data_IF_548494393852
#
_entry.id   IF_548494393852
#
_cell.length_a   1.000
_cell.length_b   1.000
_cell.length_c   1.000
_cell.angle_alpha   90.00
_cell.angle_beta   90.00
_cell.angle_gamma   90.00
#
_symmetry.space_group_name_H-M   'P 1'
#
loop_
_entity.id
_entity.type
_entity.pdbx_description
1 polymer ?
#
# COMPACT_ATOMS: atom_id res chain seq x y z
N UNK A 1 -7.03 -5.20 -3.83
CA UNK A 1 -6.40 -5.78 -3.26
C UNK A 1 -6.76 -6.59 -2.50
N UNK A 2 -7.24 -6.14 -1.23
CA UNK A 2 -7.67 -6.58 -0.14
C UNK A 2 -8.14 -7.51 0.05
N UNK A 3 -9.02 -7.74 -1.09
CA UNK A 3 -9.77 -9.11 -0.33
C UNK A 3 -9.72 -10.14 -0.73
N UNK A 4 -8.80 -10.30 -1.51
CA UNK A 4 -8.34 -11.91 -2.16
C UNK A 4 -7.52 -12.39 -1.37
N UNK A 5 -6.55 -12.03 -1.27
CA UNK A 5 -5.38 -12.27 0.24
C UNK A 5 -6.25 -12.25 1.56
N UNK A 6 -6.81 -11.51 2.16
CA UNK A 6 -7.03 -11.48 3.29
C UNK A 6 -8.21 -12.68 3.77
N UNK A 7 -9.41 -13.00 2.56
CA UNK A 7 -9.84 -14.22 2.80
C UNK A 7 -9.21 -15.29 2.46
N UNK A 8 -8.68 -15.23 1.63
CA UNK A 8 -6.96 -16.31 1.98
C UNK A 8 -6.68 -16.86 3.62
N UNK A 9 -5.98 -15.74 3.92
CA UNK A 9 -5.67 -15.61 5.13
C UNK A 9 -6.37 -15.84 6.05
N UNK A 10 -8.10 -15.64 6.17
CA UNK A 10 -8.72 -16.27 7.19
C UNK A 10 -9.29 -17.78 6.57
N UNK A 11 -8.91 -18.42 5.67
CA UNK A 11 -9.33 -19.88 5.82
C UNK A 11 -8.23 -20.77 7.42
N UNK A 12 -9.32 -21.45 7.54
CA UNK A 12 -8.83 -22.05 8.87
C UNK A 12 -7.83 -23.30 8.73
N UNK A 13 -7.62 -23.57 7.51
CA UNK A 13 -7.10 -25.08 7.39
C UNK A 13 -5.88 -24.60 7.08
N UNK A 14 -5.41 -23.33 6.44
CA UNK A 14 -3.99 -23.29 6.50
C UNK A 14 -3.28 -22.89 7.28
N UNK A 15 -1.98 -23.24 7.14
CA UNK A 15 -0.98 -23.41 8.38
C UNK A 15 -0.62 -21.77 8.32
N UNK A 16 -0.08 -21.45 9.70
CA UNK A 16 -0.10 -19.49 10.71
C UNK A 16 1.34 -18.98 9.50
N UNK A 17 1.82 -20.12 8.79
CA UNK A 17 3.38 -19.33 7.82
C UNK A 17 2.49 -19.35 6.43
N UNK A 18 1.93 -19.95 6.01
CA UNK A 18 1.03 -19.37 5.17
C UNK A 18 0.01 -18.23 4.64
N UNK A 19 -0.42 -17.83 6.19
CA UNK A 19 -1.59 -17.11 6.03
C UNK A 19 -0.78 -15.88 6.54
N UNK A 20 0.56 -15.69 7.19
CA UNK A 20 1.83 -15.00 6.39
C UNK A 20 2.02 -14.52 5.58
N UNK A 21 2.37 -14.87 4.79
CA UNK A 21 2.73 -14.99 3.45
C UNK A 21 1.37 -14.39 2.52
N UNK A 22 0.12 -14.11 2.93
CA UNK A 22 -0.56 -13.69 2.28
C UNK A 22 -1.29 -12.34 2.76
N UNK A 23 -0.66 -12.13 4.26
CA UNK A 23 -1.11 -10.56 4.77
C UNK A 23 0.66 -10.10 3.99
N UNK A 24 1.34 -10.80 3.90
CA UNK A 24 2.77 -10.39 3.30
C UNK A 24 2.05 -9.70 1.95
N UNK A 25 1.41 -10.47 0.77
CA UNK A 25 0.96 -9.84 -0.34
C UNK A 25 -0.26 -9.25 -0.76
N UNK A 26 -0.74 -9.19 0.25
CA UNK A 26 -2.25 -8.12 1.13
C UNK A 26 -1.53 -6.81 1.27
N UNK A 27 -0.40 -6.65 1.87
CA UNK A 27 0.16 -5.13 2.46
C UNK A 27 1.12 -4.59 1.09
N UNK A 28 1.57 -5.36 0.46
CA UNK A 28 3.11 -5.36 -1.05
C UNK A 28 1.74 -4.93 -2.18
N UNK A 29 1.08 -5.83 -2.08
CA UNK A 29 -0.07 -5.54 -3.30
C UNK A 29 -0.99 -4.54 -3.57
N UNK A 30 -1.05 -3.98 -2.29
CA UNK A 30 -1.46 -2.26 -2.25
C UNK A 30 -0.54 -1.39 -2.95
N UNK A 31 0.55 -1.57 -2.45
CA UNK A 31 1.52 -0.26 -3.61
C UNK A 31 1.92 0.09 -5.00
N UNK A 32 0.85 -1.29 -6.09
CA UNK A 32 1.05 -0.54 -7.09
C UNK A 32 0.11 0.21 -7.39
N UNK A 33 -0.90 0.80 -6.36
CA UNK A 33 -1.72 2.01 -6.79
C UNK A 33 -1.51 3.06 -6.21
N UNK A 34 -0.67 2.99 -5.42
CA UNK A 34 0.38 4.65 -4.85
C UNK A 34 1.05 5.03 -5.88
N UNK A 35 1.37 4.31 -7.19
CA UNK A 35 2.46 5.07 -8.27
C UNK A 35 1.68 5.50 -9.60
N UNK A 36 0.19 5.60 -9.30
CA UNK A 36 -0.53 5.09 -10.37
C UNK A 36 -1.19 7.34 -10.34
N UNK A 37 -0.88 8.26 -9.60
CA UNK A 37 -0.58 9.50 -9.15
C UNK A 37 -2.22 10.31 -9.51
N UNK A 38 -2.99 9.28 -9.44
CA UNK A 38 -4.62 9.65 -9.42
C UNK A 38 -5.35 11.06 -8.87
N UNK A 39 -4.88 11.20 -7.67
CA UNK A 39 -5.34 12.08 -6.47
C UNK A 39 -4.48 14.02 -7.06
N UNK A 40 -6.08 14.13 -7.81
CA UNK A 40 -6.05 15.56 -8.24
C UNK A 40 -5.45 16.69 -6.80
N UNK A 41 -6.62 16.61 -5.13
CA UNK A 41 -6.46 17.50 -4.29
C UNK A 41 -6.43 16.68 -3.09
N UNK A 42 -5.85 17.14 -1.97
CA UNK A 42 -5.62 16.83 -0.66
C UNK A 42 -6.97 16.44 0.09
N UNK A 43 -7.37 15.77 1.27
CA UNK A 43 -8.67 15.80 1.49
C UNK A 43 -8.69 17.18 2.52
N UNK A 44 -10.04 17.20 2.95
CA UNK A 44 -10.11 18.34 3.90
C UNK A 44 -10.22 18.04 5.35
N UNK A 45 -10.04 18.98 6.00
CA UNK A 45 -9.93 18.32 7.69
C UNK A 45 -11.40 17.78 7.61
N UNK A 46 -12.08 16.49 8.43
CA UNK A 46 -12.81 16.40 8.67
C UNK A 46 -13.58 15.37 7.11
N UNK A 47 -12.76 15.77 6.14
CA UNK A 47 -13.58 15.10 4.79
C UNK A 47 -13.14 13.23 5.04
N UNK A 48 -14.35 12.73 4.93
CA UNK A 48 -14.59 11.16 4.88
C UNK A 48 -14.72 10.67 4.10
N UNK A 49 -14.54 9.23 3.93
CA UNK A 49 -14.92 8.10 2.22
C UNK A 49 -15.89 7.03 2.88
N UNK A 50 -16.82 6.45 2.83
CA UNK A 50 -17.28 5.34 3.04
C UNK A 50 -17.81 4.64 1.31
N UNK A 51 -17.46 3.38 1.27
CA UNK A 51 -16.89 2.63 0.39
C UNK A 51 -17.54 0.99 0.52
N UNK A 52 -17.76 0.33 -0.68
CA UNK A 52 -18.12 -1.02 0.06
C UNK A 52 -17.46 -1.51 -1.29
N UNK A 53 -17.07 -3.17 -1.44
CA UNK A 53 -15.96 -3.44 -2.38
C UNK A 53 -16.85 -4.86 -2.55
N UNK A 54 -16.73 -5.30 -3.68
CA UNK A 54 -17.74 -5.95 -4.47
C UNK A 54 -18.10 -7.38 -3.63
N UNK A 55 -17.39 -7.95 -2.73
CA UNK A 55 -17.83 -9.00 -1.24
C UNK A 55 -18.39 -8.60 -0.37
N UNK A 56 -18.37 -6.90 -0.17
CA UNK A 56 -19.60 -6.50 0.56
C UNK A 56 -18.55 -6.08 2.10
N UNK A 57 -17.25 -6.14 2.16
CA UNK A 57 -16.60 -5.73 2.75
C UNK A 57 -16.61 -3.71 2.64
N UNK A 58 -16.92 -3.39 4.07
CA UNK A 58 -16.81 -1.99 4.13
C UNK A 58 -15.66 -1.47 4.62
N UNK A 59 -15.24 -0.29 4.20
CA UNK A 59 -14.44 1.10 4.02
C UNK A 59 -14.85 2.20 4.39
N UNK A 60 -14.01 2.63 5.80
CA UNK A 60 -14.52 4.41 6.41
C UNK A 60 -13.09 4.32 6.00
N UNK A 61 -12.97 5.68 5.82
CA UNK A 61 -11.70 6.60 5.74
C UNK A 61 -12.09 8.15 6.37
N UNK A 62 -11.42 8.54 7.03
CA UNK A 62 -11.55 10.29 7.69
C UNK A 62 -10.28 10.68 7.98
N UNK A 63 -10.03 11.91 7.40
CA UNK A 63 -9.09 12.65 7.49
C UNK A 63 -8.69 13.76 8.45
N UNK A 64 -8.60 13.52 9.82
CA UNK A 64 -8.47 13.46 11.36
C UNK A 64 -7.60 14.65 11.71
N UNK A 65 -6.79 15.18 11.48
CA UNK A 65 -5.72 16.39 11.28
C UNK A 65 -5.54 17.28 9.90
N UNK A 66 -4.89 17.92 10.03
CA UNK A 66 -4.30 18.68 8.63
C UNK A 66 -3.00 18.94 9.07
N UNK A 67 -2.25 19.40 10.08
CA UNK A 67 -1.25 19.56 10.42
C UNK A 67 -0.67 18.84 11.74
N UNK A 68 0.32 17.55 11.58
CA UNK A 68 0.28 16.94 10.75
C UNK A 68 -0.93 16.38 9.85
N UNK A 69 -0.68 15.64 8.98
CA UNK A 69 -1.53 15.35 7.93
C UNK A 69 -1.67 14.19 8.24
N UNK A 70 -3.08 13.34 9.01
CA UNK A 70 -3.32 12.18 9.33
C UNK A 70 -4.59 11.65 9.35
N UNK A 71 -4.72 10.97 8.48
CA UNK A 71 -5.85 10.03 7.83
C UNK A 71 -6.12 8.61 8.76
N UNK A 72 -7.06 8.39 9.22
CA UNK A 72 -7.54 7.14 9.87
C UNK A 72 -8.62 6.28 8.83
N UNK A 73 -8.08 4.73 8.76
CA UNK A 73 -9.11 4.01 7.85
C UNK A 73 -9.38 2.79 8.88
N UNK A 74 -10.37 2.15 8.02
CA UNK A 74 -11.14 1.02 9.15
C UNK A 74 -11.53 0.28 7.52
N UNK A 75 -11.20 -0.94 7.53
CA UNK A 75 -11.76 -1.77 6.76
C UNK A 75 -12.90 -3.11 7.43
N UNK A 76 -13.60 -3.30 7.09
CA UNK A 76 -14.54 -4.42 7.97
C UNK A 76 -15.36 -5.55 6.96
N UNK A 77 -15.07 -6.84 7.35
CA UNK A 77 -15.88 -7.94 6.97
C UNK A 77 -16.56 -8.51 7.54
N UNK A 78 -17.70 -8.71 7.82
CA UNK A 78 -18.66 -9.83 8.71
C UNK A 78 -17.77 -9.56 10.26
N UNK A 79 -17.10 -10.76 10.77
CA UNK A 79 -16.27 -11.63 11.31
C UNK A 79 -14.76 -11.84 10.91
N UNK A 80 -15.38 -11.98 9.61
CA UNK A 80 -13.92 -12.60 9.27
C UNK A 80 -12.80 -12.04 9.40
N UNK A 81 -12.57 -10.61 8.49
CA UNK A 81 -11.53 -9.73 9.22
C UNK A 81 -11.85 -8.35 8.77
N UNK A 82 -11.03 -7.71 10.32
CA UNK A 82 -10.84 -6.14 10.50
C UNK A 82 -9.27 -5.76 10.28
N UNK A 83 -9.53 -4.59 9.17
CA UNK A 83 -8.41 -3.70 9.26
C UNK A 83 -8.20 -2.38 9.49
N UNK A 84 -7.43 -1.97 10.36
CA UNK A 84 -7.18 -0.55 10.64
C UNK A 84 -6.21 -0.26 10.80
N UNK A 85 -5.47 1.23 10.59
CA UNK A 85 -4.61 1.88 10.81
C UNK A 85 -4.95 3.50 10.35
N UNK A 86 -3.76 4.01 10.56
CA UNK A 86 -3.69 5.78 10.22
C UNK A 86 -2.50 5.76 9.33
N UNK A 87 -2.86 7.08 8.56
CA UNK A 87 -1.27 7.27 7.49
C UNK A 87 -1.23 8.85 8.56
N UNK A 88 -0.07 8.90 9.35
CA UNK A 88 0.52 10.39 9.46
C UNK A 88 1.79 10.57 8.49
N UNK A 89 1.39 11.60 7.81
CA UNK A 89 2.24 12.05 6.36
C UNK A 89 2.70 12.93 6.24
N UNK A 90 4.37 12.91 6.73
CA UNK A 90 4.93 14.39 6.85
C UNK A 90 5.76 14.80 5.31
N UNK A 91 5.92 15.56 4.94
CA UNK A 91 6.30 15.71 2.97
C UNK A 91 7.66 17.09 3.35
N UNK A 92 8.74 16.38 2.74
CA UNK A 92 9.91 17.04 2.54
C UNK A 92 10.20 17.30 0.91
N UNK A 93 10.08 18.46 0.92
CA UNK A 93 10.72 18.85 -0.51
C UNK A 93 11.83 19.45 -0.59
N UNK A 94 12.95 19.03 -1.85
CA UNK A 94 14.46 19.31 -1.81
C UNK A 94 14.26 19.46 -3.33
N UNK A 95 15.27 19.96 -3.85
CA UNK A 95 15.84 21.26 -5.27
C UNK A 95 14.49 21.52 -5.83
N UNK A 96 14.27 22.59 -4.72
CA UNK A 96 13.09 23.67 -5.05
C UNK A 96 11.69 23.39 -5.60
N UNK A 97 11.66 21.97 -4.58
CA UNK A 97 10.06 21.50 -5.05
C UNK A 97 10.30 19.99 -6.43
N UNK A 98 11.55 20.08 -7.08
CA UNK A 98 11.83 19.07 -7.90
C UNK A 98 11.65 17.60 -7.41
N UNK A 99 11.94 17.36 -6.21
CA UNK A 99 11.82 15.98 -5.20
C UNK A 99 11.00 16.29 -3.91
N UNK A 100 10.76 15.32 -3.68
CA UNK A 100 9.26 15.48 -2.89
C UNK A 100 9.42 13.89 -1.88
N UNK A 101 9.50 14.11 -0.76
CA UNK A 101 9.75 12.64 0.39
C UNK A 101 8.88 12.73 1.05
N UNK A 102 7.47 11.79 0.44
CA UNK A 102 6.74 11.72 1.45
C UNK A 102 6.92 10.79 2.95
N UNK A 103 7.26 11.01 3.72
CA UNK A 103 7.22 10.12 4.82
C UNK A 103 6.12 9.86 5.17
N UNK A 104 5.34 8.35 5.49
CA UNK A 104 4.18 7.98 5.94
C UNK A 104 4.61 6.80 6.95
N UNK A 105 3.94 7.34 7.99
CA UNK A 105 3.60 6.94 9.91
C UNK A 105 2.69 6.34 10.05
N UNK A 106 2.47 5.39 10.66
CA UNK A 106 1.47 4.49 10.85
C UNK A 106 1.30 2.84 10.62
N UNK A 107 0.70 2.28 11.20
CA UNK A 107 0.68 0.83 11.45
C UNK A 107 -0.34 0.34 10.74
N UNK A 108 -0.59 -1.01 10.21
CA UNK A 108 -1.82 -1.26 9.67
C UNK A 108 -1.85 -2.20 10.33
N UNK A 109 -3.29 -2.38 11.04
CA UNK A 109 -3.56 -3.93 12.03
C UNK A 109 -4.29 -4.84 11.55
N UNK A 110 -4.31 -5.65 11.24
CA UNK A 110 -5.38 -6.94 10.67
C UNK A 110 -5.46 -7.53 11.63
N UNK A 111 -6.96 -8.00 11.55
CA UNK A 111 -7.32 -8.85 12.89
C UNK A 111 -7.90 -10.17 11.92
N UNK A 112 -8.25 -11.30 12.68
CA UNK A 112 -9.78 -12.19 12.08
C UNK A 112 -9.92 -12.35 13.69
N UNK A 113 -10.72 -11.83 13.80
CA UNK A 113 -11.22 -12.30 15.10
C UNK A 113 -12.23 -13.61 15.21
N UNK A 114 -12.52 -14.80 13.85
CA UNK A 114 -12.67 -15.98 14.23
C UNK A 114 -11.24 -17.09 14.39
N UNK A 115 -10.32 -16.82 14.38
CA UNK A 115 -9.27 -17.38 14.40
C UNK A 115 -8.46 -16.87 15.86
N UNK A 116 -8.60 -15.63 16.43
CA UNK A 116 -7.71 -14.93 17.77
C UNK A 116 -6.55 -14.41 17.14
N UNK A 117 -6.71 -14.53 16.11
CA UNK A 117 -5.13 -13.81 15.12
C UNK A 117 -4.95 -12.13 15.10
N UNK A 118 -3.71 -11.68 15.30
CA UNK A 118 -3.74 -9.98 14.71
C UNK A 118 -2.30 -10.16 14.18
N UNK A 119 -1.77 -9.40 13.10
CA UNK A 119 -1.02 -9.12 12.23
C UNK A 119 -1.14 -7.67 12.25
N UNK A 120 0.53 -7.06 12.43
CA UNK A 120 0.69 -5.28 12.25
C UNK A 120 1.90 -5.24 11.16
N UNK A 121 1.71 -4.53 10.32
CA UNK A 121 3.14 -3.68 9.26
C UNK A 121 3.09 -2.38 9.16
N UNK A 122 3.77 -1.72 8.39
CA UNK A 122 3.97 -0.56 7.88
C UNK A 122 4.38 -0.74 6.24
N UNK A 123 3.92 0.14 5.55
CA UNK A 123 4.26 0.12 4.36
C UNK A 123 5.25 1.19 4.30
N UNK A 124 6.24 1.27 2.90
CA UNK A 124 7.53 2.19 2.34
C UNK A 124 7.43 3.32 2.56
N UNK A 125 8.12 4.37 2.55
CA UNK A 125 8.06 6.19 1.72
C UNK A 125 8.21 5.50 0.76
N UNK A 126 7.20 7.06 0.43
CA UNK A 126 7.12 7.55 -1.38
C UNK A 126 8.17 8.62 -1.52
N UNK A 127 8.63 8.13 -2.69
CA UNK A 127 9.52 9.92 -3.14
C UNK A 127 9.28 9.88 -4.97
N UNK A 128 8.69 11.31 -4.44
CA UNK A 128 8.43 11.91 -5.60
C UNK A 128 9.45 12.75 -6.76
N UNK A 129 9.70 12.11 -7.92
CA UNK A 129 11.21 12.72 -8.54
C UNK A 129 10.57 13.73 -9.54
N UNK A 130 11.53 14.30 -10.21
CA UNK A 130 10.80 15.35 -11.27
C UNK A 130 9.46 15.85 -11.02
N UNK A 131 9.24 16.30 -9.95
CA UNK A 131 7.81 16.53 -9.52
C UNK A 131 7.51 17.70 -10.16
N UNK A 132 8.19 18.45 -10.75
CA UNK A 132 8.03 19.79 -12.20
C UNK A 132 7.56 19.62 -13.26
N UNK A 133 8.03 18.13 -13.71
CA UNK A 133 8.16 17.59 -14.98
C UNK A 133 6.93 16.42 -15.40
N UNK A 134 6.09 16.88 -16.02
CA UNK A 134 4.82 16.14 -16.52
C UNK A 134 5.08 15.07 -17.13
N UNK A 135 6.27 15.01 -17.50
CA UNK A 135 6.53 14.03 -18.82
C UNK A 135 7.80 12.59 -17.82
N UNK A 136 8.09 13.52 -16.51
CA UNK A 136 9.42 12.77 -16.63
C UNK A 136 9.41 12.22 -14.65
N UNK A 137 8.01 13.09 -14.58
CA UNK A 137 7.27 13.12 -12.81
C UNK A 137 7.38 11.19 -12.67
N UNK A 138 8.01 10.80 -11.57
CA UNK A 138 7.78 9.47 -11.21
C UNK A 138 7.55 9.12 -9.41
N UNK A 139 6.93 8.22 -9.55
CA UNK A 139 6.62 7.97 -7.47
C UNK A 139 7.50 6.44 -7.60
N UNK A 140 8.39 6.43 -6.33
CA UNK A 140 9.58 5.77 -6.33
C UNK A 140 9.03 5.29 -4.63
N UNK A 141 8.94 4.19 -4.03
CA UNK A 141 9.05 3.94 -3.18
C UNK A 141 10.48 3.80 -2.38
N UNK A 142 10.72 3.77 -0.97
CA UNK A 142 12.01 3.20 -0.52
C UNK A 142 11.90 3.24 1.08
N UNK A 143 13.19 3.01 1.52
CA UNK A 143 12.95 2.16 3.01
C UNK A 143 12.49 0.50 2.88
N UNK A 144 11.83 0.51 4.23
CA UNK A 144 11.29 -1.14 3.77
C UNK A 144 9.38 -1.42 4.21
N UNK A 145 9.34 -2.37 4.12
CA UNK A 145 8.12 -2.71 4.13
C UNK A 145 8.41 -3.62 5.35
N UNK A 146 7.43 -3.98 6.38
CA UNK A 146 7.94 -4.55 8.03
C UNK A 146 6.14 -5.16 8.01
N UNK A 147 6.22 -6.52 8.35
CA UNK A 147 5.28 -7.06 8.87
C UNK A 147 5.53 -7.94 9.81
N UNK A 148 4.24 -8.07 11.01
CA UNK A 148 4.84 -9.32 11.93
C UNK A 148 3.80 -10.14 12.75
N UNK A 149 3.99 -10.96 12.68
CA UNK A 149 2.56 -11.94 13.54
C UNK A 149 3.97 -12.32 14.98
N UNK A 150 3.74 -11.35 15.92
CA UNK A 150 3.75 -11.95 17.46
C UNK A 150 3.56 -13.29 18.04
N UNK A 151 2.14 -13.70 17.90
CA UNK A 151 1.82 -14.92 18.37
C UNK A 151 3.04 -15.94 17.81
N UNK A 152 2.86 -16.08 16.29
CA UNK A 152 3.83 -17.04 15.57
C UNK A 152 5.08 -16.95 15.51
N UNK A 153 5.38 -15.76 15.91
CA UNK A 153 7.16 -15.28 15.88
C UNK A 153 7.59 -15.36 14.86
N UNK A 154 6.83 -15.08 13.72
CA UNK A 154 7.05 -14.45 12.85
C UNK A 154 7.29 -12.58 11.97
N UNK A 155 8.48 -12.68 11.51
CA UNK A 155 8.85 -11.09 11.01
C UNK A 155 8.87 -11.30 9.16
N UNK A 156 8.56 -10.12 8.77
CA UNK A 156 9.05 -9.77 7.07
C UNK A 156 9.67 -8.73 7.07
N UNK A 157 10.80 -8.63 6.10
CA UNK A 157 11.24 -7.32 5.84
C UNK A 157 11.22 -7.64 4.40
N UNK A 158 11.13 -6.43 3.97
CA UNK A 158 10.85 -6.10 2.16
C UNK A 158 11.81 -4.75 1.82
N UNK A 159 12.96 -4.57 1.28
CA UNK A 159 13.70 -3.53 0.95
C UNK A 159 13.33 -3.18 -0.23
N UNK A 160 12.86 -1.34 -0.30
CA UNK A 160 12.96 -1.10 -1.39
C UNK A 160 14.11 0.08 -1.88
N UNK A 161 13.92 0.35 -2.98
CA UNK A 161 15.22 1.57 -3.88
C UNK A 161 16.49 0.69 -3.35
N UNK A 162 16.93 -0.31 -3.53
CA UNK A 162 18.03 -0.78 -3.11
C UNK A 162 19.10 -0.75 -4.04
N UNK A 163 18.21 -0.89 -5.36
CA UNK A 163 18.88 -1.37 -7.20
C UNK A 163 18.81 0.14 -7.67
N UNK A 164 19.59 0.78 -7.70
CA UNK A 164 19.71 2.74 -8.50
C UNK A 164 19.54 1.90 -9.72
N UNK A 165 19.50 0.97 -10.22
CA UNK A 165 19.18 0.68 -11.79
C UNK A 165 18.08 0.30 -12.07
N UNK A 166 17.56 -0.18 -11.01
CA UNK A 166 16.01 -1.05 -11.10
C UNK A 166 15.11 -0.20 -9.77
N UNK A 167 14.97 0.51 -9.91
CA UNK A 167 14.09 1.08 -8.62
C UNK A 167 12.87 0.57 -8.34
N UNK A 168 12.50 -0.04 -9.18
CA UNK A 168 11.14 -0.78 -9.20
C UNK A 168 11.04 -2.39 -8.18
N UNK A 169 12.67 -2.72 -7.77
CA UNK A 169 12.84 -4.32 -7.48
C UNK A 169 13.14 -4.03 -6.28
N UNK A 170 12.56 -5.14 -5.73
CA UNK A 170 12.56 -5.40 -4.08
C UNK A 170 13.22 -6.42 -3.46
N UNK A 171 13.98 -7.16 -2.53
CA UNK A 171 14.94 -7.83 -2.04
C UNK A 171 14.19 -8.01 -0.73
N UNK A 172 13.86 -9.13 0.10
CA UNK A 172 13.87 -9.12 1.19
C UNK A 172 13.95 -10.79 1.99
N UNK A 173 13.78 -10.66 2.81
CA UNK A 173 13.18 -12.52 3.93
C UNK A 173 12.36 -12.62 4.49
N UNK A 174 11.79 -13.60 4.86
CA UNK A 174 10.49 -14.24 5.43
C UNK A 174 11.74 -14.65 6.71
N UNK A 175 11.45 -14.14 8.22
CA UNK A 175 12.60 -14.83 9.32
C UNK A 175 11.48 -15.38 10.89
N UNK A 176 11.60 -16.45 11.49
CA UNK A 176 11.31 -16.68 12.68
C UNK A 176 12.40 -15.54 13.64
N UNK A 177 11.47 -14.79 14.20
CA UNK A 177 11.90 -14.05 15.02
C UNK A 177 11.09 -14.18 16.74
N UNK A 178 12.26 -13.73 17.80
CA UNK A 178 12.17 -14.15 19.17
C UNK A 178 11.37 -12.30 19.23
N UNK A 179 9.82 -12.18 19.46
CA UNK A 179 9.14 -11.18 20.25
C UNK A 179 9.78 -11.13 21.95
N UNK A 180 9.97 -9.97 22.17
CA UNK A 180 10.08 -9.78 23.49
C UNK A 180 8.56 -9.67 24.27
N UNK A 181 8.58 -10.35 25.72
CA UNK A 181 7.20 -10.42 26.05
C UNK A 181 6.00 -9.41 26.16
N UNK A 182 6.79 -8.12 25.83
CA UNK A 182 6.15 -7.04 26.15
C UNK A 182 6.26 -6.26 24.92
N UNK A 183 6.79 -6.95 23.85
CA UNK A 183 6.61 -6.41 22.46
C UNK A 183 5.53 -5.77 22.13
N UNK A 184 5.56 -4.50 22.12
CA UNK A 184 4.62 -3.06 20.78
C UNK A 184 4.83 -2.73 20.14
N UNK A 185 4.54 -3.23 18.58
CA UNK A 185 4.98 -2.21 17.48
C UNK A 185 5.42 -1.02 17.62
N UNK A 186 6.36 -0.41 17.18
CA UNK A 186 6.32 0.93 16.47
C UNK A 186 6.75 0.99 15.70
N UNK A 187 6.38 1.94 14.57
CA UNK A 187 6.88 2.10 13.33
C UNK A 187 8.03 2.59 13.50
N UNK A 188 8.65 3.38 13.90
CA UNK A 188 9.86 4.51 13.78
C UNK A 188 10.66 3.04 14.08
N UNK A 189 10.88 2.32 15.41
CA UNK A 189 11.63 1.29 15.34
C UNK A 189 12.02 -0.38 14.42
N UNK A 190 10.37 -0.23 14.13
CA UNK A 190 10.43 -1.60 12.76
C UNK A 190 11.22 -0.57 11.49
N UNK A 191 11.18 1.00 11.32
CA UNK A 191 11.86 1.24 9.91
C UNK A 191 13.25 1.39 10.33
N UNK A 192 13.46 1.68 11.61
CA UNK A 192 15.31 1.23 11.89
C UNK A 192 15.44 0.44 11.76
N UNK A 193 14.95 -0.77 12.26
CA UNK A 193 15.33 -2.24 11.72
C UNK A 193 15.67 -2.48 10.14
N UNK A 194 14.10 -2.13 9.56
CA UNK A 194 14.82 -2.23 8.05
C UNK A 194 16.09 -1.37 7.59
N UNK A 195 16.34 -0.22 8.10
CA UNK A 195 17.23 0.59 7.42
C UNK A 195 18.74 0.37 7.85
N UNK A 196 18.77 -0.67 8.88
CA UNK A 196 20.37 -1.15 9.08
C UNK A 196 20.28 -2.62 9.38
N UNK A 197 19.27 -3.08 9.44
CA UNK A 197 19.17 -4.64 8.73
C UNK A 197 19.69 -4.59 7.17
N UNK A 198 21.00 -4.87 6.75
CA UNK A 198 21.61 -5.04 5.38
C UNK A 198 21.32 -6.32 4.93
N UNK A 199 20.54 -6.29 3.53
CA UNK A 199 20.50 -7.52 3.21
C UNK A 199 21.71 -7.77 2.53
N UNK A 200 22.65 -8.33 2.56
CA UNK A 200 23.73 -8.50 1.96
C UNK A 200 24.09 -9.91 0.85
N UNK A 201 24.47 -9.19 -0.10
CA UNK A 201 23.81 -9.80 -1.10
C UNK A 201 24.74 -11.74 -1.30
N UNK A 202 25.18 -12.15 -0.52
CA UNK A 202 26.16 -12.91 -0.03
C UNK A 202 24.85 -13.90 1.08
N UNK A 203 23.27 -14.29 1.48
CA UNK A 203 22.52 -14.63 2.32
C UNK A 203 23.17 -15.95 2.45
N UNK A 204 24.08 -16.51 2.13
CA UNK A 204 25.23 -17.78 2.43
C UNK A 204 26.15 -17.39 3.49
N UNK A 205 26.17 -16.39 3.99
CA UNK A 205 27.35 -16.17 4.84
C UNK A 205 26.84 -15.30 6.33
N UNK A 206 25.81 -14.85 6.19
CA UNK A 206 24.73 -14.27 7.54
C UNK A 206 24.89 -14.88 8.66
N UNK A 207 24.95 -15.89 9.02
CA UNK A 207 25.23 -16.58 10.47
C UNK A 207 25.88 -15.87 11.12
N UNK A 208 26.85 -14.86 10.81
CA UNK A 208 28.00 -14.24 11.28
C UNK A 208 28.00 -12.86 11.76
N UNK A 209 27.31 -12.06 11.23
CA UNK A 209 27.89 -10.55 11.00
C UNK A 209 26.77 -9.37 11.96
N UNK A 210 25.87 -9.90 12.44
CA UNK A 210 24.76 -9.24 12.94
C UNK A 210 25.08 -8.78 14.59
N UNK A 211 26.09 -8.98 15.20
CA UNK A 211 26.07 -8.66 16.79
C UNK A 211 24.53 -7.69 17.46
N UNK A 212 23.93 -7.53 16.99
CA UNK A 212 22.41 -6.75 17.37
C UNK A 212 21.20 -7.53 17.36
N UNK A 213 21.29 -8.58 16.19
CA UNK A 213 19.56 -9.54 16.36
C UNK A 213 19.84 -10.98 16.42
N UNK A 214 20.52 -11.41 17.50
CA UNK A 214 21.05 -12.82 17.52
C UNK A 214 19.35 -13.64 17.58
N UNK A 215 18.67 -13.34 17.49
CA UNK A 215 17.53 -14.29 17.88
C UNK A 215 16.26 -14.10 16.80
N UNK A 216 17.04 -14.17 15.52
CA UNK A 216 16.17 -14.44 14.15
C UNK A 216 16.80 -15.43 13.44
N UNK A 217 16.15 -16.40 12.82
CA UNK A 217 16.39 -17.14 11.29
C UNK A 217 15.23 -16.96 10.02
N UNK A 218 16.32 -16.39 8.91
CA UNK A 218 15.42 -16.88 8.02
C UNK A 218 15.08 -18.35 7.57
N UNK A 219 13.65 -17.80 6.91
CA UNK A 219 12.76 -18.78 6.77
C UNK A 219 13.51 -19.07 4.85
N UNK A 220 12.62 -17.82 4.23
CA UNK A 220 12.50 -18.01 3.12
C UNK A 220 13.24 -16.41 2.30
N UNK A 221 13.54 -16.27 1.00
CA UNK A 221 13.79 -14.95 0.75
C UNK A 221 12.84 -14.09 0.23
N UNK A 222 12.63 -13.61 -0.10
CA UNK A 222 11.99 -11.87 -0.80
C UNK A 222 12.39 -11.39 -1.80
N UNK A 223 11.99 -11.69 -3.04
CA UNK A 223 12.22 -10.48 -4.72
C UNK A 223 11.35 -10.69 -5.39
N UNK A 224 11.68 -9.59 -5.98
CA UNK A 224 10.24 -9.26 -6.96
C UNK A 224 10.60 -7.76 -7.55
N UNK A 225 9.10 -7.14 -7.82
CA UNK A 225 9.11 -6.16 -8.25
C UNK A 225 7.83 -5.47 -8.07
N UNK A 226 7.21 -4.41 -7.42
CA UNK A 226 6.20 -3.65 -6.76
C UNK A 226 5.18 -3.47 -8.25
N UNK A 227 5.38 -3.48 -9.35
CA UNK A 227 4.91 -2.62 -10.53
C UNK A 227 4.58 -4.80 -11.44
N UNK A 228 4.95 -5.84 -11.13
CA UNK A 228 4.96 -7.05 -11.87
C UNK A 228 5.04 -8.58 -10.94
N UNK A 229 5.70 -8.90 -9.61
CA UNK A 229 4.71 -9.70 -9.08
C UNK A 229 6.46 -10.04 -7.65
N UNK A 230 5.63 -10.58 -6.80
CA UNK A 230 6.26 -10.98 -5.33
C UNK A 230 6.51 -12.20 -5.36
N UNK A 231 7.76 -12.90 -5.27
CA UNK A 231 8.00 -14.18 -4.34
C UNK A 231 8.55 -14.44 -3.39
N UNK A 232 7.95 -15.41 -2.55
CA UNK A 232 8.42 -15.60 -1.56
C UNK A 232 8.96 -17.14 -1.70
N UNK A 233 10.17 -17.22 -1.24
CA UNK A 233 10.90 -18.62 -1.93
C UNK A 233 10.35 -18.84 -3.38
N UNK A 234 10.09 -19.66 -3.87
CA UNK A 234 9.71 -20.59 -5.31
C UNK A 234 8.41 -19.71 -5.44
N UNK A 235 7.46 -19.37 -4.82
CA UNK A 235 6.10 -18.96 -4.86
C UNK A 235 6.03 -17.42 -4.99
N UNK A 236 5.45 -17.86 -6.54
CA UNK A 236 4.69 -16.57 -6.87
C UNK A 236 3.41 -16.07 -5.63
N UNK A 237 3.35 -15.22 -5.00
CA UNK A 237 2.26 -15.01 -4.11
C UNK A 237 1.56 -14.01 -4.18
N UNK A 238 1.81 -12.81 -5.01
CA UNK A 238 1.65 -11.87 -5.73
C UNK A 238 2.05 -11.62 -7.54
N UNK A 239 0.67 -11.29 -8.33
CA UNK A 239 1.02 -11.11 -9.30
C UNK A 239 -0.10 -10.01 -9.94
N UNK A 240 0.62 -8.71 -9.97
CA UNK A 240 0.05 -7.40 -10.89
C UNK A 240 -0.86 -8.39 -12.60
N UNK A 241 -1.01 -8.56 -12.80
CA UNK A 241 -1.81 -9.69 -13.77
C UNK A 241 -2.73 -10.42 -13.66
N UNK A 242 -2.77 -11.09 -12.28
CA UNK A 242 -3.78 -12.03 -11.67
C UNK A 242 -4.25 -11.29 -10.66
N UNK A 243 -3.78 -10.72 -10.03
CA UNK A 243 -4.25 -9.66 -8.78
C UNK A 243 -4.70 -8.07 -9.30
N UNK A 244 -5.90 -7.66 -9.87
CA UNK A 244 -6.45 -6.54 -10.17
C UNK A 244 -6.96 -6.55 -8.88
N UNK A 245 -7.03 -4.51 -8.81
CA UNK A 245 -7.49 -4.13 -7.55
C UNK A 245 -8.68 -4.01 -8.04
N UNK A 246 -9.82 -4.92 -6.88
CA UNK A 246 -11.00 -4.61 -6.85
C UNK A 246 -11.84 -3.38 -6.65
N UNK A 247 -12.85 -2.66 -7.29
CA UNK A 247 -13.18 -1.78 -7.04
C UNK A 247 -13.92 -1.46 -6.20
N UNK A 248 -13.81 -0.22 -5.46
CA UNK A 248 -14.45 0.56 -4.64
C UNK A 248 -15.64 1.08 -4.94
N UNK A 249 -17.11 0.73 -4.71
CA UNK A 249 -18.23 1.35 -4.58
C UNK A 249 -18.36 2.34 -3.66
N UNK A 250 -18.58 3.73 -3.67
CA UNK A 250 -19.08 4.60 -2.48
C UNK A 250 -20.52 3.89 -2.33
N UNK A 251 -20.84 4.08 -0.43
CA UNK A 251 -21.98 3.52 -0.56
C UNK A 251 -23.35 4.67 -1.01
N UNK A 252 -24.57 4.02 -0.91
CA UNK A 252 -25.66 4.78 -1.57
C UNK A 252 -25.83 6.27 -0.30
N UNK A 253 -25.95 6.24 0.46
CA UNK A 253 -26.17 6.78 1.56
C UNK A 253 -24.95 7.15 2.29
N UNK A 254 -24.42 8.20 2.39
CA UNK A 254 -23.46 8.69 3.37
C UNK A 254 -23.67 10.01 3.86
N UNK A 255 -22.89 10.18 4.85
CA UNK A 255 -22.45 11.64 5.63
C UNK A 255 -22.56 12.79 4.88
N UNK A 256 -22.64 14.41 5.43
CA UNK A 256 -22.30 15.59 4.71
C UNK A 256 -20.47 15.72 4.31
N UNK A 257 -20.00 15.22 5.00
CA UNK A 257 -18.67 15.03 5.12
C UNK A 257 -17.74 14.25 3.99
N UNK A 258 -18.63 13.68 3.66
CA UNK A 258 -18.36 12.50 2.36
C UNK A 258 -17.52 13.57 1.03
N UNK A 259 -16.29 13.24 0.83
CA UNK A 259 -15.63 13.33 -0.42
C UNK A 259 -16.20 13.51 -1.55
N UNK A 260 -17.45 13.15 -2.17
CA UNK A 260 -18.05 13.43 -3.08
C UNK A 260 -19.28 14.50 -3.16
N UNK A 261 -19.15 15.16 -1.86
CA UNK A 261 -19.93 16.62 -1.85
C UNK A 261 -18.63 17.87 -2.08
N UNK A 262 -17.76 17.10 -2.38
CA UNK A 262 -16.73 18.26 -2.33
C UNK A 262 -16.78 19.39 -3.77
N UNK A 263 -17.21 20.79 -3.73
CA UNK A 263 -17.51 21.38 -5.02
C UNK A 263 -16.08 21.81 -5.60
N UNK A 264 -15.07 21.82 -5.04
CA UNK A 264 -13.95 22.26 -6.07
C UNK A 264 -13.60 20.94 -6.91
N UNK A 265 -13.82 19.45 -6.63
CA UNK A 265 -13.59 18.55 -7.14
C UNK A 265 -14.43 18.76 -8.61
N UNK A 266 -15.91 19.36 -8.42
CA UNK A 266 -17.10 19.42 -9.54
C UNK A 266 -16.21 20.36 -10.14
N UNK A 267 -15.98 21.56 -9.79
CA UNK A 267 -15.58 22.84 -10.20
C UNK A 267 -14.05 22.35 -11.14
N UNK A 268 -13.63 21.60 -10.79
CA UNK A 268 -11.76 21.17 -11.65
C UNK A 268 -12.46 20.14 -12.48
N UNK A 269 -13.59 18.91 -12.84
CA UNK A 269 -14.51 18.37 -13.54
C UNK A 269 -14.97 18.92 -15.25
N UNK A 270 -15.62 20.53 -14.63
CA UNK A 270 -16.34 21.32 -15.65
C UNK A 270 -15.04 22.02 -15.95
N UNK A 271 -13.89 22.63 -15.47
CA UNK A 271 -12.89 23.19 -15.98
C UNK A 271 -12.08 22.20 -16.91
N UNK A 272 -12.34 20.84 -16.81
CA UNK A 272 -11.53 20.20 -18.10
C UNK A 272 -12.33 19.69 -19.29
N UNK A 273 -13.47 19.63 -18.87
CA UNK A 273 -14.68 19.16 -19.88
C UNK A 273 -15.43 19.99 -20.74
N UNK A 274 -15.70 21.47 -20.28
CA UNK A 274 -15.96 22.72 -20.80
C UNK A 274 -18.14 22.13 -20.43
N UNK A 275 -18.18 21.55 -19.52
CA UNK A 275 -19.59 21.32 -18.88
C UNK A 275 -20.50 22.40 -18.84
N UNK A 276 -21.19 23.11 -19.76
CA UNK A 276 -22.09 23.72 -19.44
C UNK A 276 -23.26 23.45 -18.75
N UNK A 277 -23.90 23.93 -18.07
CA UNK A 277 -25.27 23.85 -17.16
C UNK A 277 -26.00 22.59 -17.93
N UNK A 278 -26.00 21.57 -17.52
CA UNK A 278 -27.23 20.56 -17.11
C UNK A 278 -27.18 19.84 -16.08
N UNK A 279 -28.19 19.63 -15.90
CA UNK A 279 -28.67 18.69 -14.55
C UNK A 279 -27.90 17.93 -13.76
N UNK A 280 -27.24 18.15 -12.40
CA UNK A 280 -26.21 17.64 -11.38
C UNK A 280 -26.18 16.38 -11.30
N UNK A 281 -27.52 15.31 -11.30
CA UNK A 281 -27.44 13.69 -11.67
C UNK A 281 -26.33 13.34 -13.17
N UNK A 282 -26.74 13.90 -13.85
CA UNK A 282 -25.89 14.01 -15.49
C UNK A 282 -24.89 13.85 -15.50
N UNK A 283 -23.87 14.74 -14.84
CA UNK A 283 -23.04 15.48 -14.47
C UNK A 283 -22.25 14.42 -13.79
N UNK A 284 -23.00 13.80 -12.39
CA UNK A 284 -22.16 13.11 -11.88
C UNK A 284 -21.91 11.74 -12.85
N UNK A 285 -23.09 10.96 -13.22
CA UNK A 285 -22.99 10.03 -14.12
C UNK A 285 -22.21 10.02 -15.47
N UNK A 286 -22.19 10.85 -15.72
CA UNK A 286 -20.67 11.32 -16.83
C UNK A 286 -19.68 11.75 -16.13
N UNK A 287 -19.20 11.86 -15.19
CA UNK A 287 -18.19 11.97 -14.18
C UNK A 287 -17.66 10.77 -13.74
N UNK A 288 -18.62 9.88 -13.66
CA UNK A 288 -17.91 8.39 -13.48
C UNK A 288 -18.02 7.79 -14.44
N UNK A 289 -18.36 7.91 -15.78
CA UNK A 289 -17.98 7.67 -16.93
C UNK A 289 -16.48 7.97 -17.14
N UNK A 290 -16.55 9.36 -17.27
CA UNK A 290 -15.20 10.02 -17.57
C UNK A 290 -13.87 8.98 -17.27
N UNK A 291 -14.08 9.05 -15.63
CA UNK A 291 -13.22 8.12 -14.94
C UNK A 291 -13.09 7.02 -15.24
N UNK A 292 -14.01 6.22 -15.72
CA UNK A 292 -14.04 5.23 -16.24
C UNK A 292 -13.10 5.10 -17.40
N UNK A 293 -13.10 5.94 -18.24
CA UNK A 293 -12.42 6.19 -19.60
C UNK A 293 -10.83 6.85 -19.11
N UNK A 294 -10.65 7.35 -18.79
CA UNK A 294 -9.33 7.49 -18.24
C UNK A 294 -8.73 6.78 -17.56
N UNK A 295 -9.40 5.86 -16.28
CA UNK A 295 -8.43 4.87 -15.98
C UNK A 295 -8.23 3.66 -17.16
N UNK A 296 -9.35 3.57 -17.93
CA UNK A 296 -9.19 2.44 -19.12
C UNK A 296 -7.85 2.96 -19.78
N UNK A 297 -7.53 4.66 -20.44
CA UNK A 297 -6.18 4.67 -20.88
C UNK A 297 -5.01 4.77 -19.98
N UNK A 298 -5.01 4.83 -18.95
CA UNK A 298 -4.01 5.40 -18.28
C UNK A 298 -3.92 3.69 -17.76
N UNK A 299 -4.56 2.64 -17.69
CA UNK A 299 -4.30 1.39 -17.58
C UNK A 299 -3.90 1.04 -18.90
N UNK A 300 -3.81 1.17 -20.13
CA UNK A 300 -3.57 0.89 -21.63
C UNK A 300 -2.23 1.37 -21.33
N UNK A 301 -1.39 3.01 -21.12
CA UNK A 301 -0.28 3.43 -21.02
C UNK A 301 0.48 2.88 -20.10
N UNK A 302 0.02 2.47 -18.97
CA UNK A 302 0.62 1.67 -18.06
C UNK A 302 0.99 0.35 -18.22
N UNK A 303 0.62 -0.60 -19.57
CA UNK A 303 1.02 -1.84 -20.05
C UNK A 303 2.04 -1.39 -20.95
N UNK A 304 1.85 -0.33 -21.81
CA UNK A 304 2.85 0.35 -22.72
C UNK A 304 4.10 0.50 -21.76
N UNK A 305 4.02 1.19 -21.15
CA UNK A 305 5.07 1.17 -19.76
C UNK A 305 5.97 0.21 -20.09
N UNK A 306 5.18 -0.93 -19.11
CA UNK A 306 5.79 -1.90 -18.49
C UNK A 306 6.45 -2.93 -19.53
N UNK A 307 5.71 -3.01 -20.83
CA UNK A 307 5.98 -3.70 -22.26
C UNK A 307 7.53 -3.12 -22.36
N UNK A 308 7.97 -1.79 -22.95
CA UNK A 308 9.11 -1.14 -22.84
C UNK A 308 10.10 -1.38 -21.89
N UNK A 309 9.63 -1.52 -20.84
CA UNK A 309 10.67 -2.05 -19.83
C UNK A 309 11.43 -3.49 -19.78
N UNK A 310 10.25 -4.40 -20.02
CA UNK A 310 10.33 -5.95 -20.89
C UNK A 310 11.34 -5.69 -21.91
N UNK A 311 10.92 -5.00 -22.73
CA UNK A 311 12.14 -5.36 -23.88
C UNK A 311 13.30 -4.02 -23.86
N UNK A 312 13.88 -3.96 -22.34
CA UNK A 312 15.08 -3.29 -22.25
C UNK A 312 15.89 -4.06 -21.19
N UNK A 313 15.64 -4.87 -20.63
CA UNK A 313 16.21 -6.09 -19.58
C UNK A 313 16.41 -7.45 -20.61
#
# INVERSE_FOLDING_TARGET
YANVFLLKAAEPNITPYERFKYIIAFLFGGLYIGCKQLKPFNPFLGETFQGEFPNGAKIYVENVTHKPLVARFLIRYKKIYELNGYWDLDVKTQSFGNVMNIIQKGPIRIKFPELNESYVGHIPFIKAINARSEDKRALLYYGSLVCVDPKHNYKSLIEFNFNKKCFHEVRGCTMNYEFPKDYEFNPDKEWTFGTEFKIDNDMKTNQKKTKMYNNYTINENISGSYIHALKIGNDIIWDIDKNLPDPIRPVKYCIPSDGRFREDLIWLYRSFYNVNNEKEEEIYREIGMKWKVMMEEFNRWDRKRRNSYNESL
#
